data_IF_863359619582
#
_entry.id   IF_863359619582
#
_cell.length_a   1.000
_cell.length_b   1.000
_cell.length_c   1.000
_cell.angle_alpha   90.00
_cell.angle_beta   90.00
_cell.angle_gamma   90.00
#
_symmetry.space_group_name_H-M   'P 1'
#
loop_
_entity.id
_entity.type
_entity.pdbx_description
1 polymer ?
#
# COMPACT_ATOMS: atom_id res chain seq x y z
N UNK A 1 6.46 -22.48 -24.77
CA UNK A 1 4.99 -22.63 -24.12
C UNK A 1 4.31 -23.77 -24.55
N UNK A 2 4.03 -23.45 -25.83
CA UNK A 2 2.62 -24.04 -26.26
C UNK A 2 3.14 -24.93 -27.35
N UNK A 3 2.77 -26.13 -27.56
CA UNK A 3 2.65 -27.25 -28.81
C UNK A 3 2.08 -26.30 -30.40
N UNK A 4 2.52 -25.99 -31.43
CA UNK A 4 2.39 -25.21 -32.76
C UNK A 4 1.40 -25.61 -33.01
N UNK A 5 1.03 -27.54 -33.22
CA UNK A 5 -0.37 -27.64 -33.35
C UNK A 5 -1.60 -27.41 -33.10
N UNK A 6 -1.27 -27.40 -31.28
CA UNK A 6 -2.40 -27.40 -30.71
C UNK A 6 -2.73 -25.87 -30.64
N UNK A 7 -1.62 -24.61 -30.80
CA UNK A 7 -2.19 -23.29 -30.91
C UNK A 7 -3.08 -22.96 -32.70
N UNK A 8 -2.73 -24.03 -33.38
CA UNK A 8 -3.42 -23.93 -35.01
C UNK A 8 -4.60 -24.36 -34.47
N UNK A 9 -5.23 -25.46 -33.77
CA UNK A 9 -6.40 -25.55 -33.80
C UNK A 9 -7.20 -25.07 -32.62
N UNK A 10 -6.67 -24.34 -31.52
CA UNK A 10 -6.86 -23.08 -30.66
C UNK A 10 -7.80 -21.74 -31.80
N UNK A 11 -6.75 -21.58 -32.53
CA UNK A 11 -6.89 -20.49 -33.60
C UNK A 11 -8.37 -20.98 -34.61
N UNK A 12 -8.36 -22.06 -35.32
CA UNK A 12 -9.78 -22.70 -36.04
C UNK A 12 -10.74 -22.20 -35.00
N UNK A 13 -10.89 -23.10 -33.92
CA UNK A 13 -11.85 -23.35 -32.85
C UNK A 13 -12.24 -21.68 -32.48
N UNK A 14 -11.62 -20.79 -32.17
CA UNK A 14 -11.69 -19.38 -31.96
C UNK A 14 -12.58 -18.65 -33.04
N UNK A 15 -12.20 -19.37 -34.73
CA UNK A 15 -12.68 -18.62 -34.95
C UNK A 15 -14.19 -18.92 -35.94
N UNK A 16 -14.47 -20.49 -35.50
CA UNK A 16 -15.50 -20.85 -35.44
C UNK A 16 -16.53 -20.27 -34.44
N UNK A 17 -15.87 -20.42 -33.36
CA UNK A 17 -16.66 -19.46 -32.21
C UNK A 17 -16.97 -17.93 -32.37
N UNK A 18 -16.14 -17.11 -33.03
CA UNK A 18 -16.42 -15.90 -33.32
C UNK A 18 -16.97 -15.36 -34.18
N UNK A 19 -17.35 -16.48 -35.15
CA UNK A 19 -18.84 -16.56 -36.01
C UNK A 19 -19.96 -16.81 -35.32
N UNK A 20 -19.75 -18.02 -34.45
CA UNK A 20 -21.01 -18.16 -34.26
C UNK A 20 -21.79 -17.07 -32.96
N UNK A 21 -20.52 -16.13 -32.17
CA UNK A 21 -20.72 -14.99 -30.90
C UNK A 21 -21.61 -14.13 -32.06
N UNK A 22 -21.09 -13.55 -33.29
CA UNK A 22 -21.68 -12.20 -33.85
C UNK A 22 -23.24 -12.52 -33.74
N UNK A 23 -24.06 -13.31 -33.34
CA UNK A 23 -25.43 -14.09 -33.65
C UNK A 23 -25.99 -13.25 -32.10
N UNK A 24 -24.93 -12.51 -31.02
CA UNK A 24 -25.22 -12.07 -30.04
C UNK A 24 -24.80 -10.42 -29.45
N UNK A 25 -25.95 -10.09 -29.30
CA UNK A 25 -25.97 -8.56 -29.29
C UNK A 25 -24.51 -8.04 -27.85
N UNK A 26 -24.31 -7.16 -28.45
CA UNK A 26 -22.97 -6.93 -27.03
C UNK A 26 -23.90 -5.31 -26.45
N UNK A 27 -23.80 -5.06 -25.48
CA UNK A 27 -24.21 -3.52 -24.31
C UNK A 27 -23.48 -2.78 -24.85
N UNK A 28 -21.65 -2.65 -25.54
CA UNK A 28 -20.98 -1.62 -26.13
C UNK A 28 -20.21 -2.28 -27.51
N UNK A 29 -20.08 -1.33 -28.09
CA UNK A 29 -19.46 -1.91 -29.56
C UNK A 29 -18.01 -2.37 -29.17
N UNK A 30 -17.37 -1.77 -28.03
CA UNK A 30 -16.01 -2.07 -27.76
C UNK A 30 -15.81 -1.65 -25.84
N UNK A 31 -15.26 -3.16 -25.10
CA UNK A 31 -14.88 -2.40 -23.63
C UNK A 31 -13.84 -2.49 -23.80
N UNK A 32 -14.05 -1.45 -22.51
CA UNK A 32 -11.65 -1.11 -22.39
C UNK A 32 -11.90 -0.90 -20.94
N UNK A 33 -10.97 -1.10 -20.36
CA UNK A 33 -10.24 -0.82 -19.28
C UNK A 33 -10.75 0.59 -18.85
N UNK A 34 -10.61 1.28 -17.22
CA UNK A 34 -10.78 2.20 -17.06
C UNK A 34 -9.52 3.18 -18.09
N UNK A 35 -8.20 2.44 -17.62
CA UNK A 35 -7.06 3.11 -18.57
C UNK A 35 -7.63 3.09 -19.85
N UNK A 36 -8.00 2.62 -20.26
CA UNK A 36 -8.99 2.99 -21.93
C UNK A 36 -8.06 1.66 -23.12
N UNK A 37 -7.26 0.35 -22.14
CA UNK A 37 -6.68 -0.83 -22.66
C UNK A 37 -7.70 -1.24 -22.98
N UNK A 38 -7.65 -1.79 -24.43
CA UNK A 38 -9.02 -2.42 -25.07
C UNK A 38 -9.17 -3.55 -24.69
N UNK A 39 -10.63 -4.29 -23.77
CA UNK A 39 -10.58 -5.84 -23.81
C UNK A 39 -10.99 -6.68 -24.64
N UNK A 40 -10.54 -7.94 -24.86
CA UNK A 40 -11.13 -8.43 -25.89
C UNK A 40 -12.07 -9.14 -25.28
N UNK A 41 -12.96 -9.99 -26.62
CA UNK A 41 -14.07 -10.81 -25.71
C UNK A 41 -13.85 -12.21 -25.63
N UNK A 42 -13.06 -12.81 -25.87
CA UNK A 42 -12.01 -14.41 -25.17
C UNK A 42 -10.37 -13.86 -25.80
N UNK A 43 -10.19 -14.42 -25.14
CA UNK A 43 -8.42 -14.22 -24.45
C UNK A 43 -8.37 -16.09 -24.52
N UNK A 44 -7.59 -16.34 -25.31
CA UNK A 44 -6.57 -17.91 -25.32
C UNK A 44 -5.24 -18.19 -25.45
N UNK A 45 -4.48 -19.36 -25.36
CA UNK A 45 -3.46 -19.55 -25.55
C UNK A 45 -2.26 -18.79 -26.41
N UNK A 46 -2.99 -18.19 -27.65
CA UNK A 46 -2.82 -17.53 -28.48
C UNK A 46 -2.39 -16.16 -28.16
N UNK A 47 -3.38 -15.78 -27.54
CA UNK A 47 -2.78 -14.26 -26.70
C UNK A 47 -1.78 -14.13 -26.23
N UNK A 48 -1.28 -15.15 -25.29
CA UNK A 48 0.25 -15.52 -24.85
C UNK A 48 1.21 -16.05 -25.45
N UNK A 49 0.88 -16.25 -27.06
CA UNK A 49 1.75 -17.12 -27.33
C UNK A 49 3.29 -16.98 -27.50
N UNK A 50 3.94 -15.49 -27.68
CA UNK A 50 5.18 -14.90 -27.90
C UNK A 50 5.55 -14.83 -26.46
N UNK A 51 4.67 -15.10 -24.96
CA UNK A 51 5.25 -15.32 -23.68
C UNK A 51 6.17 -15.85 -23.56
N UNK A 52 7.60 -15.58 -22.78
CA UNK A 52 8.84 -16.14 -22.53
C UNK A 52 8.72 -16.61 -21.40
N UNK A 53 8.38 -17.42 -20.99
CA UNK A 53 7.69 -18.28 -19.47
C UNK A 53 9.51 -17.83 -18.20
N UNK A 54 10.42 -17.48 -19.00
CA UNK A 54 11.60 -17.42 -18.12
C UNK A 54 11.95 -16.09 -18.13
N UNK A 55 11.43 -15.15 -18.98
CA UNK A 55 12.07 -13.68 -18.88
C UNK A 55 11.03 -13.08 -18.17
N UNK A 56 10.15 -13.24 -18.84
CA UNK A 56 8.57 -12.52 -18.47
C UNK A 56 8.02 -12.94 -18.17
N UNK A 57 7.85 -14.13 -16.78
CA UNK A 57 6.92 -14.38 -15.62
C UNK A 57 8.09 -14.74 -14.13
N UNK A 58 9.36 -15.54 -14.80
CA UNK A 58 9.74 -16.29 -14.09
C UNK A 58 9.38 -16.97 -12.48
N UNK A 59 10.16 -17.45 -11.71
CA UNK A 59 10.17 -17.75 -10.15
C UNK A 59 9.42 -16.79 -9.27
N UNK A 60 8.43 -16.98 -8.44
CA UNK A 60 8.48 -16.24 -7.38
C UNK A 60 9.91 -15.55 -6.59
N UNK A 61 10.14 -14.74 -6.10
CA UNK A 61 11.53 -14.01 -5.64
C UNK A 61 12.60 -14.44 -6.58
N UNK A 62 12.45 -14.60 -7.77
CA UNK A 62 13.80 -14.11 -8.75
C UNK A 62 13.03 -12.98 -10.14
N UNK A 63 14.35 -12.22 -10.53
CA UNK A 63 13.95 -11.30 -11.80
C UNK A 63 12.73 -12.02 -12.77
N UNK A 64 11.71 -11.31 -13.67
CA UNK A 64 11.83 -9.96 -13.25
C UNK A 64 10.48 -9.68 -12.16
N UNK A 65 10.32 -10.92 -11.02
CA UNK A 65 9.40 -10.54 -9.95
C UNK A 65 7.94 -10.77 -10.16
N UNK A 66 7.50 -10.23 -11.31
CA UNK A 66 5.98 -10.81 -12.00
C UNK A 66 5.11 -11.81 -10.74
N UNK A 67 5.48 -12.35 -10.61
CA UNK A 67 5.44 -13.92 -9.38
C UNK A 67 5.45 -13.30 -8.19
N UNK A 68 5.74 -12.47 -7.72
CA UNK A 68 5.77 -12.10 -6.48
C UNK A 68 7.66 -11.80 -6.14
N UNK A 69 7.89 -11.19 -5.00
CA UNK A 69 9.45 -10.87 -4.86
C UNK A 69 9.69 -11.46 -3.84
N UNK A 70 8.95 -12.39 -2.98
CA UNK A 70 9.41 -13.62 -2.21
C UNK A 70 8.85 -14.73 -2.54
N UNK A 71 9.63 -15.99 -2.82
CA UNK A 71 9.36 -16.87 -2.98
C UNK A 71 8.95 -18.04 -2.46
N UNK A 72 8.19 -17.83 -1.51
CA UNK A 72 7.42 -18.58 -0.64
C UNK A 72 5.79 -17.30 -0.86
N UNK A 73 5.87 -16.41 -0.74
CA UNK A 73 4.78 -15.35 -0.42
C UNK A 73 3.82 -15.81 0.79
N UNK A 74 2.99 -15.56 0.74
CA UNK A 74 1.82 -15.86 1.70
C UNK A 74 1.76 -17.00 2.31
N UNK A 75 1.87 -18.20 2.07
CA UNK A 75 2.68 -19.49 2.25
C UNK A 75 3.57 -18.88 3.55
N UNK A 76 4.80 -18.73 3.10
CA UNK A 76 5.45 -18.19 4.33
C UNK A 76 4.95 -17.08 5.35
N UNK A 77 4.57 -15.82 5.10
CA UNK A 77 4.05 -15.08 5.68
C UNK A 77 3.27 -13.98 4.88
N UNK A 78 1.97 -13.73 5.79
CA UNK A 78 1.05 -13.27 4.85
C UNK A 78 1.25 -11.83 4.83
N UNK A 79 0.14 -11.05 4.07
CA UNK A 79 0.59 -9.51 4.25
C UNK A 79 0.19 -8.47 5.95
N UNK A 80 0.91 -7.69 5.75
CA UNK A 80 0.77 -7.12 6.97
C UNK A 80 -0.62 -6.36 7.00
N UNK A 81 -1.37 -6.62 7.98
CA UNK A 81 -2.84 -5.83 7.88
C UNK A 81 -2.94 -4.50 8.59
N UNK A 82 -2.46 -3.46 7.89
CA UNK A 82 -2.09 -2.47 8.04
C UNK A 82 -3.47 -0.80 8.21
N UNK A 83 -3.95 -0.83 9.02
CA UNK A 83 -5.27 0.04 9.15
C UNK A 83 -4.29 1.48 8.70
N UNK A 84 -5.28 2.05 8.08
CA UNK A 84 -5.37 3.32 8.54
C UNK A 84 -5.99 4.13 10.01
N UNK A 85 -4.94 4.71 10.73
CA UNK A 85 -5.24 5.32 11.91
C UNK A 85 -5.08 7.17 12.11
N UNK A 86 -5.72 7.87 12.73
CA UNK A 86 -5.77 9.33 13.02
C UNK A 86 -6.71 9.84 13.18
N UNK A 87 -6.83 10.37 13.79
CA UNK A 87 -7.91 11.26 14.26
C UNK A 87 -7.21 12.22 15.57
N UNK A 88 -8.20 13.47 15.51
CA UNK A 88 -8.20 14.31 16.90
C UNK A 88 -6.48 14.09 17.39
N UNK A 89 -6.61 14.10 19.15
CA UNK A 89 -4.96 14.24 19.96
C UNK A 89 -4.60 13.25 19.58
N UNK A 90 -3.25 13.16 20.35
CA UNK A 90 -2.27 12.19 20.30
C UNK A 90 -2.75 10.66 21.28
N UNK A 91 -3.76 11.11 22.45
CA UNK A 91 -4.19 10.52 22.87
C UNK A 91 -5.58 9.75 22.38
N UNK A 92 -6.39 9.95 21.79
CA UNK A 92 -7.48 9.92 20.90
C UNK A 92 -6.84 8.71 19.99
N UNK A 93 -5.73 9.26 19.17
CA UNK A 93 -5.19 8.34 18.43
C UNK A 93 -4.19 7.07 19.09
N UNK A 94 -3.29 7.35 20.27
CA UNK A 94 -3.11 5.93 20.80
C UNK A 94 -4.21 5.06 21.44
N UNK A 95 -5.29 5.82 21.85
CA UNK A 95 -6.22 4.40 22.11
C UNK A 95 -6.81 3.59 20.71
N UNK A 96 -7.14 4.40 19.67
CA UNK A 96 -7.37 3.75 18.69
C UNK A 96 -6.39 2.53 17.95
N UNK A 97 -4.74 3.08 17.99
CA UNK A 97 -3.52 2.15 17.78
C UNK A 97 -3.45 1.15 18.19
N UNK A 98 -4.18 0.88 19.89
CA UNK A 98 -4.43 0.27 20.78
C UNK A 98 -5.69 -0.77 20.73
N UNK A 99 -6.39 -0.33 19.90
CA UNK A 99 -7.48 -1.14 19.65
C UNK A 99 -7.20 -1.77 18.83
N UNK A 100 -6.47 -1.59 17.36
CA UNK A 100 -6.19 -1.71 16.28
C UNK A 100 -5.49 -3.20 16.23
N UNK A 101 -4.23 -2.61 17.58
CA UNK A 101 -3.40 -4.05 17.45
C UNK A 101 -3.82 -5.21 17.96
N UNK A 102 -5.10 -5.00 19.30
CA UNK A 102 -6.24 -5.67 20.13
C UNK A 102 -6.67 -6.84 18.93
N UNK A 103 -7.41 -6.15 17.52
CA UNK A 103 -8.39 -6.56 16.79
C UNK A 103 -7.73 -7.59 15.51
N UNK A 104 -6.40 -7.64 16.05
CA UNK A 104 -5.32 -8.37 15.26
C UNK A 104 -4.74 -7.50 13.83
N UNK A 105 -4.35 -6.24 14.03
CA UNK A 105 -3.71 -5.55 13.12
C UNK A 105 -2.07 -5.84 13.40
N UNK A 106 -1.31 -6.43 12.62
CA UNK A 106 0.15 -6.44 12.20
C UNK A 106 0.71 -5.67 11.90
N UNK A 107 0.62 -4.12 12.03
CA UNK A 107 1.31 -2.83 11.86
C UNK A 107 0.52 -1.61 11.64
N UNK A 108 1.16 -0.32 12.50
CA UNK A 108 0.53 0.71 12.08
C UNK A 108 0.31 1.26 11.00
N UNK A 109 -0.56 2.15 10.04
CA UNK A 109 -0.62 3.32 9.35
C UNK A 109 -0.90 4.37 9.43
N UNK A 110 -0.18 5.71 10.12
CA UNK A 110 -0.26 6.19 10.51
C UNK A 110 -0.35 8.19 9.53
N UNK A 111 -1.56 8.47 10.05
CA UNK A 111 -1.95 9.91 9.09
C UNK A 111 -2.15 10.78 10.38
N UNK A 112 -1.42 12.29 9.48
CA UNK A 112 -1.43 13.54 10.26
C UNK A 112 -2.28 14.39 9.69
N UNK A 113 -3.36 15.28 10.53
CA UNK A 113 -3.93 16.38 9.84
C UNK A 113 -2.84 17.10 9.16
N UNK A 114 -3.70 18.30 8.52
CA UNK A 114 -3.14 19.33 7.89
C UNK A 114 -1.88 20.24 7.86
N UNK A 115 -2.13 20.99 9.28
CA UNK A 115 -1.35 21.36 10.11
C UNK A 115 0.21 20.91 10.35
N UNK A 116 0.02 19.73 11.03
CA UNK A 116 1.10 18.88 11.00
C UNK A 116 1.50 18.46 9.70
N UNK A 117 1.44 18.37 8.63
CA UNK A 117 1.65 17.60 7.38
C UNK A 117 2.29 19.19 6.75
N UNK A 118 1.86 20.22 6.86
CA UNK A 118 2.02 21.51 6.67
C UNK A 118 3.49 22.37 7.28
N UNK A 119 3.71 21.96 8.59
CA UNK A 119 4.85 22.53 9.29
C UNK A 119 4.04 23.34 9.88
N UNK A 120 2.75 23.87 10.41
CA UNK A 120 1.82 24.80 11.31
C UNK A 120 1.94 24.37 12.97
N UNK A 121 2.49 25.01 13.83
CA UNK A 121 1.60 24.37 15.25
C UNK A 121 0.44 24.48 15.23
N UNK A 122 -0.23 23.97 16.32
CA UNK A 122 -1.92 24.46 16.39
C UNK A 122 -2.34 25.40 17.14
N UNK A 123 -1.31 25.88 17.34
CA UNK A 123 -1.74 27.34 17.97
C UNK A 123 -1.70 28.19 16.90
N UNK A 124 -1.27 28.19 15.90
CA UNK A 124 -1.34 29.15 14.69
C UNK A 124 -2.85 29.62 13.95
N UNK A 125 -3.57 30.74 14.40
CA UNK A 125 -5.12 30.76 13.86
C UNK A 125 -5.11 30.65 12.72
N UNK A 126 -4.22 30.53 11.22
CA UNK A 126 -4.53 30.13 10.21
C UNK A 126 -5.09 28.48 9.95
N UNK A 127 -5.02 27.67 10.78
CA UNK A 127 -5.43 26.44 11.04
C UNK A 127 -6.05 25.72 12.01
N UNK A 128 -6.56 26.31 12.90
CA UNK A 128 -7.32 26.25 13.93
C UNK A 128 -8.42 25.25 13.63
N UNK A 129 -9.10 25.29 12.77
CA UNK A 129 -10.12 24.61 11.55
C UNK A 129 -10.19 23.22 11.69
N UNK A 130 -8.62 23.16 11.28
CA UNK A 130 -8.15 21.67 10.71
C UNK A 130 -7.47 20.52 11.74
N UNK A 131 -6.96 21.20 13.11
CA UNK A 131 -6.23 20.70 14.16
C UNK A 131 -7.07 19.38 14.23
N UNK A 132 -6.50 18.20 14.42
CA UNK A 132 -6.95 16.84 14.83
C UNK A 132 -7.85 16.45 13.78
N UNK A 133 -8.16 17.56 12.44
CA UNK A 133 -9.08 16.79 11.52
C UNK A 133 -8.44 15.94 10.25
N UNK A 134 -8.43 15.14 9.76
CA UNK A 134 -8.45 14.23 8.99
C UNK A 134 -7.33 13.06 8.90
N UNK A 135 -6.79 13.47 10.70
CA UNK A 135 -5.76 13.30 11.02
C UNK A 135 -5.07 13.53 12.49
N UNK A 136 -4.06 13.04 13.01
CA UNK A 136 -3.63 13.04 14.44
C UNK A 136 -3.07 14.53 14.16
N UNK A 137 -2.95 15.12 15.16
CA UNK A 137 -2.01 16.65 15.60
C UNK A 137 -0.66 16.11 16.48
N UNK A 138 0.37 16.63 15.50
CA UNK A 138 2.02 16.48 16.17
C UNK A 138 2.43 17.27 16.00
N UNK A 139 2.78 18.22 17.33
CA UNK A 139 3.28 19.44 17.31
C UNK A 139 4.70 18.90 17.94
N UNK A 140 4.84 18.34 18.98
CA UNK A 140 6.44 18.54 19.82
C UNK A 140 6.60 16.52 19.56
N UNK A 141 7.93 16.47 20.51
CA UNK A 141 7.96 15.08 20.60
C UNK A 141 7.30 14.95 21.42
N UNK A 142 6.79 15.14 22.58
CA UNK A 142 6.43 14.97 23.47
C UNK A 142 4.96 14.10 23.04
N UNK A 143 4.37 15.21 22.01
CA UNK A 143 2.62 14.23 21.25
C UNK A 143 3.60 13.30 20.61
N UNK A 144 4.52 12.68 20.03
CA UNK A 144 4.88 11.69 19.26
C UNK A 144 4.84 10.60 20.65
N UNK A 145 6.05 10.90 21.84
CA UNK A 145 5.85 9.81 23.07
C UNK A 145 4.30 9.89 23.86
N UNK A 146 3.16 10.35 23.65
CA UNK A 146 2.27 10.09 23.88
C UNK A 146 1.35 9.16 22.75
N UNK A 147 1.24 9.45 21.70
CA UNK A 147 0.93 8.75 20.23
C UNK A 147 1.55 7.32 20.49
N UNK A 148 2.63 7.33 21.14
CA UNK A 148 2.93 5.84 21.18
C UNK A 148 3.37 5.27 21.92
N UNK A 149 2.48 5.51 23.29
CA UNK A 149 2.26 5.02 24.90
C UNK A 149 1.94 4.10 24.59
N UNK A 150 2.75 2.99 25.29
CA UNK A 150 2.68 1.38 25.45
C UNK A 150 2.29 0.78 24.22
N UNK A 151 2.75 1.04 23.04
CA UNK A 151 3.03 0.23 21.89
C UNK A 151 4.19 -0.34 21.97
N UNK A 152 4.10 -0.81 21.42
CA UNK A 152 6.12 -1.91 21.19
C UNK A 152 6.61 -1.58 20.24
N UNK A 153 6.81 -0.81 19.27
CA UNK A 153 7.24 -0.36 18.31
C UNK A 153 8.86 -1.05 17.95
N UNK A 154 9.09 -1.26 18.43
CA UNK A 154 10.39 -2.61 18.35
C UNK A 154 10.06 -3.75 18.00
N UNK A 155 8.65 -4.24 18.33
CA UNK A 155 8.33 -5.69 17.89
C UNK A 155 7.13 -4.93 16.43
N UNK A 156 6.53 -4.11 16.48
CA UNK A 156 5.98 -3.98 15.32
C UNK A 156 6.16 -3.23 14.35
N UNK A 157 6.07 -3.14 12.90
CA UNK A 157 5.94 -2.15 11.77
C UNK A 157 5.32 -0.62 12.07
N UNK A 158 5.87 0.50 12.10
CA UNK A 158 5.07 1.50 11.91
C UNK A 158 5.55 2.34 10.57
N UNK A 159 4.19 3.02 9.97
CA UNK A 159 4.20 3.59 8.49
C UNK A 159 3.68 4.92 8.66
N UNK A 160 4.30 6.04 8.41
CA UNK A 160 4.23 7.55 8.79
C UNK A 160 3.90 7.67 7.30
N UNK A 161 2.75 7.94 7.30
CA UNK A 161 2.11 8.85 5.65
C UNK A 161 2.17 10.28 6.06
N UNK A 162 3.06 10.43 5.10
CA UNK A 162 3.52 12.01 5.09
C UNK A 162 4.24 12.53 4.07
N UNK A 163 3.81 13.31 2.65
CA UNK A 163 4.30 13.77 1.34
C UNK A 163 5.07 15.21 1.68
N UNK A 164 4.97 15.63 2.50
CA UNK A 164 5.36 17.22 2.81
C UNK A 164 7.08 16.89 3.12
N UNK A 165 7.99 17.53 2.43
CA UNK A 165 9.39 17.69 3.06
C UNK A 165 9.55 17.83 4.62
N UNK A 166 9.03 18.97 4.85
CA UNK A 166 8.83 19.64 6.16
C UNK A 166 8.22 18.41 7.29
N UNK A 167 7.26 17.54 7.27
CA UNK A 167 6.65 16.70 7.61
C UNK A 167 7.37 15.41 7.84
N UNK A 168 8.05 14.83 6.52
CA UNK A 168 8.98 14.23 6.76
C UNK A 168 9.78 13.89 7.42
N UNK A 169 10.74 15.23 7.06
CA UNK A 169 11.85 15.24 8.68
C UNK A 169 11.06 15.16 9.86
N UNK A 170 10.50 16.30 10.23
CA UNK A 170 10.27 16.01 11.27
C UNK A 170 9.32 15.19 12.34
N UNK A 171 8.56 14.90 11.52
CA UNK A 171 7.85 13.92 12.59
C UNK A 171 8.67 12.08 12.38
N UNK A 172 9.61 12.10 10.80
CA UNK A 172 10.32 11.14 11.31
C UNK A 172 11.63 11.27 12.77
N UNK A 173 11.90 12.41 12.77
CA UNK A 173 13.06 12.92 13.67
C UNK A 173 12.31 12.78 15.25
N UNK A 174 10.95 12.78 15.28
CA UNK A 174 10.41 12.73 16.95
C UNK A 174 10.16 11.46 16.94
N UNK A 175 9.67 10.72 15.82
CA UNK A 175 9.66 8.91 16.09
C UNK A 175 11.16 8.88 16.59
N UNK A 176 11.76 9.32 16.18
CA UNK A 176 13.14 8.38 16.57
C UNK A 176 13.61 9.02 17.85
N UNK A 177 13.28 10.24 18.10
CA UNK A 177 13.74 10.66 19.75
C UNK A 177 12.89 9.63 20.52
N UNK A 178 11.12 9.92 20.46
CA UNK A 178 10.64 9.15 20.74
C UNK A 178 10.64 7.15 21.27
N UNK A 179 11.43 6.39 19.97
CA UNK A 179 12.38 5.41 20.10
C UNK A 179 13.91 5.56 21.61
N UNK A 180 14.57 7.07 21.16
CA UNK A 180 15.78 6.86 21.67
C UNK A 180 15.41 6.73 22.99
N UNK A 181 14.59 7.53 24.05
CA UNK A 181 13.94 8.06 24.93
C UNK A 181 13.23 6.72 25.63
N UNK A 182 12.92 6.17 24.73
CA UNK A 182 12.02 4.27 25.58
C UNK A 182 13.82 3.18 25.73
N UNK A 183 14.84 3.85 25.26
CA UNK A 183 16.44 2.80 25.07
C UNK A 183 16.01 2.10 23.86
N UNK A 184 14.98 1.98 22.81
CA UNK A 184 15.00 1.28 21.51
C UNK A 184 16.27 1.69 20.74
N UNK A 185 16.78 0.60 20.40
CA UNK A 185 17.85 0.85 19.37
C UNK A 185 16.76 1.55 17.48
N UNK A 186 17.74 1.87 17.17
CA UNK A 186 17.27 2.30 15.88
C UNK A 186 17.37 1.49 14.95
N UNK A 187 18.25 0.58 14.89
CA UNK A 187 18.91 -0.48 13.99
C UNK A 187 17.28 -1.82 14.27
N UNK A 188 16.47 -1.44 15.61
CA UNK A 188 15.19 -2.75 15.53
C UNK A 188 14.21 -2.22 15.47
N UNK A 189 14.01 -0.74 14.67
CA UNK A 189 13.20 -0.10 14.27
C UNK A 189 12.42 -0.72 12.82
N UNK A 190 11.60 -0.71 12.51
CA UNK A 190 11.12 -1.59 10.98
C UNK A 190 9.59 -0.74 11.14
N UNK A 191 9.74 -0.31 9.28
CA UNK A 191 8.42 0.67 8.85
C UNK A 191 8.75 1.81 8.00
N UNK A 192 8.09 2.81 7.81
CA UNK A 192 8.11 3.16 6.55
C UNK A 192 7.71 4.70 7.06
N UNK A 193 8.73 5.64 6.00
CA UNK A 193 8.16 6.82 6.08
C UNK A 193 7.98 7.42 4.36
N UNK A 194 6.59 7.95 4.03
CA UNK A 194 6.29 7.90 2.67
C UNK A 194 7.57 8.82 1.98
N UNK A 195 7.81 9.95 2.44
CA UNK A 195 8.69 10.92 2.04
C UNK A 195 9.21 11.01 0.05
N UNK A 196 7.50 11.15 -0.19
CA UNK A 196 7.46 10.92 -1.52
C UNK A 196 6.81 12.38 -2.19
N UNK A 197 7.02 13.33 -2.29
CA UNK A 197 6.92 14.92 -2.76
C UNK A 197 6.70 15.03 -4.57
N UNK A 198 7.14 14.40 -5.24
CA UNK A 198 7.12 14.35 -6.86
C UNK A 198 5.15 14.40 -7.12
#
# INVERSE_FOLDING_TARGET
MFDRKKLEEIERKKQEWLNFSKNWSERKPEFKTYSGIPIKRLYTPLDIAELNYLSDLSFPGFPPYTRGVYPTMYRGRLWTVRQLAGYGTPEDTNQRLKFLLEQGATGLNLVFDYPTLRGYDVDDSRVEADVGVGGVNINTVNDMEILFQDIPIDKITVSLVNCNPSAAISLFSMYLVAAEKRGISFKVLDGTNQNDFL
#
